data_IF_959150651828
#
_entry.id   IF_959150651828
#
_cell.length_a   1.000
_cell.length_b   1.000
_cell.length_c   1.000
_cell.angle_alpha   90.00
_cell.angle_beta   90.00
_cell.angle_gamma   90.00
#
_symmetry.space_group_name_H-M   'P 1'
#
loop_
_entity.id
_entity.type
_entity.pdbx_description
1 polymer ?
#
# COMPACT_ATOMS: atom_id res chain seq x y z
N UNK A 1 -14.59 18.63 -11.52
CA UNK A 1 -15.39 18.01 -12.50
C UNK A 1 -14.62 17.14 -13.66
N UNK A 2 -15.19 16.05 -13.59
CA UNK A 2 -14.28 15.32 -14.30
C UNK A 2 -14.57 15.58 -16.06
N UNK A 3 -13.76 15.88 -16.86
CA UNK A 3 -13.99 16.30 -18.69
C UNK A 3 -13.31 15.45 -19.25
N UNK A 4 -13.84 14.92 -20.63
CA UNK A 4 -13.82 14.26 -21.44
C UNK A 4 -13.92 15.22 -22.96
N UNK A 5 -12.68 14.80 -23.70
CA UNK A 5 -12.87 15.64 -25.04
C UNK A 5 -12.10 14.50 -26.14
N UNK A 6 -12.95 14.76 -27.11
CA UNK A 6 -12.37 14.47 -28.67
C UNK A 6 -11.58 15.37 -29.58
N UNK A 7 -10.81 14.77 -29.41
CA UNK A 7 -9.56 16.11 -30.29
C UNK A 7 -10.04 16.26 -31.93
N UNK A 8 -9.39 16.75 -32.72
CA UNK A 8 -9.65 16.95 -33.59
C UNK A 8 -8.75 15.98 -34.89
N UNK A 9 -9.14 15.47 -35.55
CA UNK A 9 -8.65 14.62 -36.89
C UNK A 9 -7.79 15.54 -37.58
N UNK A 10 -6.54 14.80 -37.62
CA UNK A 10 -5.64 15.81 -37.99
C UNK A 10 -4.79 15.03 -39.29
N UNK A 11 -4.62 13.90 -39.02
CA UNK A 11 -3.61 12.76 -40.14
C UNK A 11 -4.21 11.25 -40.08
N UNK A 12 -4.77 10.84 -39.49
CA UNK A 12 -5.47 9.71 -39.14
C UNK A 12 -7.27 9.54 -38.87
N UNK A 13 -7.19 8.38 -39.53
CA UNK A 13 -9.21 8.25 -39.11
C UNK A 13 -9.54 8.16 -37.83
N UNK A 14 -8.81 8.02 -36.36
CA UNK A 14 -8.76 8.31 -35.03
C UNK A 14 -8.25 9.28 -34.84
N UNK A 15 -9.35 10.04 -33.82
CA UNK A 15 -9.07 11.37 -33.17
C UNK A 15 -8.43 10.99 -31.85
N UNK A 16 -7.16 11.44 -31.56
CA UNK A 16 -6.90 11.44 -29.96
C UNK A 16 -8.44 11.79 -29.05
N UNK A 17 -8.01 10.87 -28.06
CA UNK A 17 -9.12 10.86 -27.19
C UNK A 17 -8.22 11.50 -25.45
N UNK A 18 -9.03 12.21 -24.94
CA UNK A 18 -8.58 13.01 -23.60
C UNK A 18 -9.47 12.86 -22.61
N UNK A 19 -8.98 12.41 -21.36
CA UNK A 19 -9.54 12.46 -20.26
C UNK A 19 -8.77 13.24 -19.24
N UNK A 20 -9.87 13.87 -18.95
CA UNK A 20 -9.33 14.81 -17.28
C UNK A 20 -9.79 14.48 -16.20
N UNK A 21 -9.51 13.62 -15.35
CA UNK A 21 -10.08 13.45 -13.97
C UNK A 21 -9.42 14.26 -12.56
N UNK A 22 -10.81 14.94 -12.73
CA UNK A 22 -10.37 15.27 -11.27
C UNK A 22 -10.87 14.27 -9.81
N UNK A 23 -9.57 14.00 -9.36
CA UNK A 23 -9.75 13.22 -8.03
C UNK A 23 -9.59 13.81 -6.67
N UNK A 24 -10.66 14.42 -6.54
CA UNK A 24 -11.18 14.64 -5.11
C UNK A 24 -10.66 13.88 -4.17
N UNK A 25 -9.55 14.35 -3.30
CA UNK A 25 -9.41 13.54 -2.02
C UNK A 25 -10.11 12.38 -1.56
N UNK A 26 -10.08 11.87 -1.79
CA UNK A 26 -10.71 10.22 -1.61
C UNK A 26 -9.77 9.81 -0.25
N UNK A 27 -10.60 10.19 0.23
CA UNK A 27 -9.98 9.67 1.87
C UNK A 27 -10.29 7.70 1.85
N UNK A 28 -9.42 7.03 1.63
CA UNK A 28 -9.91 5.49 1.40
C UNK A 28 -9.92 5.29 2.69
N UNK A 29 -11.60 4.75 3.26
CA UNK A 29 -11.63 4.20 4.51
C UNK A 29 -11.05 2.84 4.96
N UNK A 30 -10.50 2.17 3.83
CA UNK A 30 -9.73 0.85 3.94
C UNK A 30 -8.18 0.40 4.40
N UNK A 31 -8.47 0.92 5.82
CA UNK A 31 -7.18 0.50 6.71
C UNK A 31 -6.99 -1.14 6.49
N UNK A 32 -7.44 -1.97 6.08
CA UNK A 32 -7.07 -3.36 6.09
C UNK A 32 -6.61 -3.80 4.84
N UNK A 33 -6.32 -3.07 3.79
CA UNK A 33 -5.55 -3.22 2.64
C UNK A 33 -3.89 -2.64 2.70
N UNK A 34 -3.53 -4.24 2.57
CA UNK A 34 -1.66 -4.30 2.99
C UNK A 34 -1.61 -3.12 1.96
N UNK A 35 -0.71 -2.32 2.53
CA UNK A 35 0.16 -1.58 1.35
C UNK A 35 1.24 -1.84 0.82
N UNK A 36 0.88 -2.13 -0.63
CA UNK A 36 2.19 -2.83 -1.70
C UNK A 36 3.02 -2.50 -1.08
N UNK A 37 3.49 -0.79 -1.58
CA UNK A 37 4.79 -0.20 -1.02
C UNK A 37 5.70 -0.65 -0.02
N UNK A 38 4.99 -1.64 0.96
CA UNK A 38 5.78 -1.91 2.03
C UNK A 38 6.47 -3.03 2.13
N UNK A 39 5.90 -3.83 0.41
CA UNK A 39 6.46 -5.36 0.24
C UNK A 39 8.01 -4.84 -0.98
N UNK A 40 8.04 -3.76 -1.60
CA UNK A 40 8.89 -3.58 -2.33
C UNK A 40 10.28 -2.94 -1.52
N UNK A 41 10.22 -2.67 -0.31
CA UNK A 41 11.29 -2.83 0.80
C UNK A 41 11.88 -3.88 1.17
N UNK A 42 12.89 -4.39 0.61
CA UNK A 42 13.58 -5.26 0.71
C UNK A 42 14.65 -5.58 2.01
N UNK A 43 14.48 -4.43 2.70
CA UNK A 43 14.58 -4.63 4.17
C UNK A 43 13.62 -5.08 5.11
N UNK A 44 12.64 -4.18 4.86
CA UNK A 44 10.92 -4.93 5.07
C UNK A 44 10.21 -6.47 5.12
N UNK A 45 11.01 -7.20 3.63
CA UNK A 45 10.47 -7.88 2.97
C UNK A 45 11.25 -9.17 4.09
N UNK A 46 12.81 -8.74 4.26
CA UNK A 46 13.33 -9.91 4.69
C UNK A 46 12.83 -10.07 6.42
N UNK A 47 12.71 -8.99 7.17
CA UNK A 47 12.02 -8.82 8.59
C UNK A 47 10.89 -9.75 8.66
N UNK A 48 9.83 -9.54 7.72
CA UNK A 48 8.71 -10.08 7.29
C UNK A 48 8.86 -11.85 7.73
N UNK A 49 9.75 -12.07 6.25
CA UNK A 49 10.72 -13.43 6.06
C UNK A 49 10.87 -14.23 7.47
N UNK A 50 11.74 -13.26 8.31
CA UNK A 50 12.20 -13.51 9.20
C UNK A 50 11.03 -14.25 10.56
N UNK A 51 10.34 -13.61 10.39
CA UNK A 51 9.36 -12.96 11.53
C UNK A 51 8.29 -14.58 11.38
N UNK A 52 7.79 -14.94 10.11
CA UNK A 52 7.31 -16.09 9.54
C UNK A 52 7.52 -17.05 10.11
N UNK A 53 9.02 -17.54 9.32
CA UNK A 53 10.14 -18.54 9.94
C UNK A 53 10.21 -18.66 11.23
N UNK A 54 10.32 -17.39 11.98
CA UNK A 54 10.41 -18.02 13.91
C UNK A 54 9.31 -17.75 14.29
N UNK A 55 8.07 -17.69 13.76
CA UNK A 55 7.22 -18.14 14.61
C UNK A 55 6.24 -19.44 14.54
N UNK A 56 7.04 -19.75 13.22
CA UNK A 56 6.57 -21.89 13.04
C UNK A 56 7.69 -21.96 13.82
N UNK A 57 9.14 -21.96 13.70
CA UNK A 57 10.14 -22.26 14.85
C UNK A 57 9.79 -22.80 16.25
N UNK A 58 9.55 -21.59 17.03
CA UNK A 58 9.22 -21.17 18.11
C UNK A 58 8.13 -21.69 18.92
N UNK A 59 7.44 -22.38 17.76
CA UNK A 59 6.00 -22.88 18.48
C UNK A 59 6.42 -24.86 18.71
N UNK A 60 7.13 -25.11 19.46
CA UNK A 60 7.30 -25.94 20.23
C UNK A 60 6.48 -27.54 20.39
N UNK A 61 5.38 -27.65 20.20
CA UNK A 61 4.40 -28.60 20.28
C UNK A 61 3.47 -28.76 19.23
N UNK A 62 3.72 -29.18 17.66
CA UNK A 62 3.33 -29.80 16.26
C UNK A 62 1.84 -30.45 17.33
N UNK A 63 1.52 -31.03 18.20
CA UNK A 63 0.54 -31.98 18.54
C UNK A 63 -0.33 -30.96 19.67
N UNK A 64 -0.12 -29.76 20.16
CA UNK A 64 -0.96 -29.29 21.18
C UNK A 64 -1.98 -28.13 20.11
N UNK A 65 -1.37 -27.88 19.06
CA UNK A 65 -2.45 -27.06 18.58
C UNK A 65 -2.79 -27.71 17.71
N UNK A 66 -4.29 -27.45 16.95
CA UNK A 66 -5.08 -27.40 16.16
C UNK A 66 -3.95 -26.40 14.54
N UNK A 67 -4.34 -27.58 13.70
CA UNK A 67 -3.49 -26.69 12.19
C UNK A 67 -3.74 -24.99 11.96
N UNK A 68 -5.60 -25.07 12.10
CA UNK A 68 -6.70 -23.95 11.71
C UNK A 68 -6.12 -22.70 12.82
N UNK A 69 -5.89 -22.99 14.02
CA UNK A 69 -5.68 -22.21 15.13
C UNK A 69 -4.33 -21.41 14.86
N UNK A 70 -3.34 -22.13 14.87
CA UNK A 70 -2.00 -21.83 14.36
C UNK A 70 -1.82 -20.71 13.22
N UNK A 71 -2.95 -21.48 12.22
CA UNK A 71 -2.73 -20.35 10.58
C UNK A 71 -3.52 -19.08 11.01
N UNK A 72 -4.71 -19.18 11.78
CA UNK A 72 -5.64 -17.99 11.82
C UNK A 72 -4.68 -16.76 13.23
N UNK A 73 -4.07 -17.83 14.06
CA UNK A 73 -3.04 -16.62 14.89
C UNK A 73 -2.16 -16.32 14.23
N UNK A 74 -1.00 -17.17 13.51
CA UNK A 74 -0.41 -16.54 12.70
C UNK A 74 -0.39 -15.13 11.34
N UNK A 75 -1.64 -15.15 10.79
CA UNK A 75 -2.06 -13.83 10.08
C UNK A 75 -2.30 -13.12 10.89
N UNK A 76 -3.12 -13.02 12.40
CA UNK A 76 -3.09 -12.37 13.08
C UNK A 76 -1.70 -10.97 13.27
N UNK A 77 -0.86 -12.60 14.30
CA UNK A 77 0.28 -11.48 14.01
C UNK A 77 1.28 -10.95 13.17
N UNK A 78 0.84 -11.47 11.73
CA UNK A 78 1.78 -10.79 10.50
C UNK A 78 1.14 -9.54 10.20
N UNK A 79 -0.67 -9.94 10.02
CA UNK A 79 -1.05 -7.91 10.28
C UNK A 79 -1.11 -7.18 10.90
N UNK A 80 -0.85 -7.65 12.21
CA UNK A 80 -0.60 -6.71 13.29
C UNK A 80 0.68 -5.82 13.03
N UNK A 81 2.18 -7.02 12.38
CA UNK A 81 2.94 -6.53 12.37
C UNK A 81 3.75 -5.53 11.33
N UNK A 82 2.41 -5.72 10.16
CA UNK A 82 2.59 -4.85 9.09
C UNK A 82 1.30 -3.81 8.67
N UNK A 83 0.62 -3.63 9.48
CA UNK A 83 -0.01 -2.25 10.37
C UNK A 83 1.06 -1.47 10.98
N UNK A 84 1.53 -2.14 12.45
CA UNK A 84 2.90 -1.30 12.73
C UNK A 84 4.10 -0.44 12.23
N UNK A 85 4.39 -1.06 10.82
CA UNK A 85 5.29 -0.95 9.96
C UNK A 85 4.92 0.39 9.04
N UNK A 86 3.63 0.06 8.53
CA UNK A 86 2.83 1.09 7.92
C UNK A 86 2.47 2.20 8.66
N UNK A 87 2.05 2.47 9.50
CA UNK A 87 2.13 3.48 10.72
C UNK A 87 3.69 4.24 11.01
N UNK A 88 4.43 3.66 11.09
CA UNK A 88 5.51 3.85 11.82
C UNK A 88 6.26 5.05 9.89
N UNK A 89 6.04 4.17 8.75
CA UNK A 89 6.06 4.87 7.27
C UNK A 89 5.90 5.78 7.21
N UNK A 90 4.43 5.84 7.59
CA UNK A 90 4.05 7.32 7.44
C UNK A 90 3.99 8.21 8.10
N UNK A 91 4.44 8.13 9.42
CA UNK A 91 5.29 9.25 10.40
C UNK A 91 6.23 9.56 9.70
N UNK A 92 6.87 8.83 9.16
CA UNK A 92 8.16 9.40 8.26
C UNK A 92 8.04 10.49 7.06
N UNK A 93 6.90 9.98 6.35
CA UNK A 93 6.11 10.53 4.99
C UNK A 93 5.88 11.96 5.71
N UNK A 94 5.01 12.02 6.77
CA UNK A 94 4.28 13.47 7.47
C UNK A 94 5.04 14.21 8.13
N UNK A 95 6.36 13.72 8.42
CA UNK A 95 7.43 14.32 9.60
C UNK A 95 7.91 15.09 8.12
N UNK A 96 8.45 14.99 7.15
CA UNK A 96 8.94 15.64 5.64
C UNK A 96 7.83 16.51 5.83
N UNK A 97 8.36 18.49 5.95
CA UNK A 97 7.35 19.56 5.66
C UNK A 97 7.03 19.72 3.59
N UNK A 98 5.85 19.15 3.78
CA UNK A 98 5.39 19.59 2.51
C UNK A 98 6.10 20.91 2.01
N UNK A 99 7.15 20.91 1.33
CA UNK A 99 7.64 22.46 0.45
C UNK A 99 6.71 22.61 -0.42
N UNK A 100 6.09 23.87 0.22
CA UNK A 100 5.52 24.54 -0.95
C UNK A 100 6.11 24.87 -2.14
N UNK A 101 5.07 24.16 -2.94
CA UNK A 101 5.28 24.30 -4.48
C UNK A 101 4.06 25.33 -4.87
N UNK A 102 3.63 26.22 -4.30
CA UNK A 102 2.83 27.98 -4.73
C UNK A 102 4.01 28.44 -5.26
N UNK A 103 5.08 28.67 -6.54
CA UNK A 103 5.65 29.43 -6.65
C UNK A 103 5.75 29.34 -8.29
N UNK A 104 5.25 29.82 -9.60
CA UNK A 104 5.58 30.40 -10.39
C UNK A 104 5.36 29.78 -11.44
N UNK A 105 4.19 29.80 -11.98
CA UNK A 105 4.03 29.41 -13.64
C UNK A 105 3.43 31.06 -13.96
N UNK A 106 4.01 32.24 -14.63
CA UNK A 106 3.76 33.15 -15.54
C UNK A 106 4.31 32.52 -16.88
#
# INVERSE_FOLDING_TARGET
>A
VTTTSIDVITWSDHADKSLTLRILNLTWPWTWKLNPLLLHNTALTKTISTDITDYFELKTDPEAISPITLWTAHKAVIRGKLISLATQSNNIILSYPLSDKTDSFL
#
